data_IF_701662889932
#
_entry.id   IF_701662889932
#
_cell.length_a   1.000
_cell.length_b   1.000
_cell.length_c   1.000
_cell.angle_alpha   90.00
_cell.angle_beta   90.00
_cell.angle_gamma   90.00
#
_symmetry.space_group_name_H-M   'P 1'
#
loop_
_entity.id
_entity.type
_entity.pdbx_description
1 polymer ?
#
# COMPACT_ATOMS: atom_id res chain seq x y z
N UNK A 1 -6.88 -20.47 -34.49
CA UNK A 1 -6.15 -19.60 -34.05
C UNK A 1 -6.80 -20.07 -32.86
N UNK A 2 -6.64 -21.38 -31.45
CA UNK A 2 -7.04 -21.45 -30.20
C UNK A 2 -6.47 -20.04 -29.41
N UNK A 3 -7.23 -19.22 -28.64
CA UNK A 3 -6.83 -18.45 -27.80
C UNK A 3 -6.98 -19.05 -26.28
N UNK A 4 -5.58 -19.32 -25.73
CA UNK A 4 -5.91 -19.47 -24.69
C UNK A 4 -5.80 -18.35 -23.48
N UNK A 5 -7.32 -18.18 -22.61
CA UNK A 5 -7.18 -17.46 -22.04
C UNK A 5 -6.46 -17.51 -20.45
N UNK A 6 -5.80 -16.34 -20.63
CA UNK A 6 -4.70 -16.87 -18.87
C UNK A 6 -5.94 -16.14 -18.14
N UNK A 7 -6.30 -16.70 -16.95
CA UNK A 7 -7.21 -16.21 -15.95
C UNK A 7 -6.37 -15.55 -15.06
N UNK A 8 -5.97 -14.13 -15.31
CA UNK A 8 -5.22 -13.45 -14.54
C UNK A 8 -5.89 -13.93 -12.90
N UNK A 9 -4.34 -13.66 -12.28
CA UNK A 9 -4.92 -13.60 -10.61
C UNK A 9 -5.48 -12.43 -10.22
N UNK A 10 -6.43 -12.29 -9.35
CA UNK A 10 -6.91 -11.46 -8.26
C UNK A 10 -8.06 -10.78 -9.34
N UNK A 11 -9.47 -10.66 -9.39
CA UNK A 11 -10.10 -9.64 -9.58
C UNK A 11 -10.49 -9.34 -8.43
N UNK A 12 -10.48 -9.23 -7.55
CA UNK A 12 -11.04 -8.29 -6.21
C UNK A 12 -10.78 -6.76 -6.57
N UNK A 13 -11.55 -6.48 -7.01
CA UNK A 13 -12.03 -4.77 -7.15
C UNK A 13 -12.98 -4.91 -6.30
N UNK A 14 -12.30 -4.70 -4.56
CA UNK A 14 -13.10 -4.56 -3.83
C UNK A 14 -13.05 -3.36 -4.16
N UNK A 15 -15.00 -3.18 -4.10
CA UNK A 15 -15.86 -1.97 -3.95
C UNK A 15 -14.93 -0.94 -2.74
N UNK A 16 -14.55 0.34 -3.77
CA UNK A 16 -13.71 1.19 -2.34
C UNK A 16 -15.01 2.16 -2.33
N UNK A 17 -15.49 1.59 -1.00
CA UNK A 17 -16.09 2.81 -0.81
C UNK A 17 -15.88 4.13 -0.14
N UNK A 18 -16.74 5.31 -1.26
CA UNK A 18 -16.29 6.42 -0.45
C UNK A 18 -16.00 6.60 0.74
N UNK A 19 -14.82 7.63 0.53
CA UNK A 19 -14.33 9.10 1.14
C UNK A 19 -14.68 9.15 3.10
N UNK A 20 -13.99 8.23 3.38
CA UNK A 20 -13.21 8.48 4.67
C UNK A 20 -11.71 9.24 4.33
N UNK A 21 -11.76 10.91 4.58
CA UNK A 21 -10.59 11.30 4.29
C UNK A 21 -9.15 10.65 4.27
N UNK A 22 -8.81 10.04 3.57
CA UNK A 22 -7.22 9.38 3.07
C UNK A 22 -6.80 10.32 3.70
N UNK A 23 -6.46 10.05 4.84
CA UNK A 23 -4.72 10.63 5.86
C UNK A 23 -3.98 10.67 4.67
N UNK A 24 -3.06 12.14 4.68
CA UNK A 24 -1.73 12.67 3.82
C UNK A 24 -0.70 11.62 4.69
N UNK A 25 -0.17 10.95 3.29
CA UNK A 25 0.92 9.86 3.88
C UNK A 25 2.14 11.53 4.01
N UNK A 26 2.52 11.80 5.44
CA UNK A 26 3.63 12.42 5.60
C UNK A 26 4.20 12.19 7.23
N UNK A 27 5.55 12.93 7.75
CA UNK A 27 5.99 12.36 8.64
C UNK A 27 4.73 12.31 10.41
N UNK A 28 3.73 12.85 10.45
CA UNK A 28 3.39 13.04 11.15
C UNK A 28 1.80 12.00 11.06
N UNK A 29 1.73 12.06 9.95
CA UNK A 29 0.51 10.35 9.97
C UNK A 29 1.25 9.07 10.13
N UNK A 30 2.26 9.30 9.81
CA UNK A 30 3.15 8.17 9.51
C UNK A 30 3.85 7.52 10.55
N UNK A 31 3.69 8.25 11.60
CA UNK A 31 3.78 7.65 13.15
C UNK A 31 2.71 6.59 13.47
N UNK A 32 3.53 5.13 14.50
CA UNK A 32 2.82 4.40 14.68
C UNK A 32 1.47 4.71 15.75
N UNK A 33 1.28 5.59 16.27
CA UNK A 33 -0.31 6.26 17.07
C UNK A 33 -0.75 6.56 16.04
N UNK A 34 -0.70 7.20 14.86
CA UNK A 34 -1.45 7.58 13.89
C UNK A 34 -1.81 6.90 13.28
N UNK A 35 -1.19 5.95 12.70
CA UNK A 35 -1.62 4.71 11.96
C UNK A 35 -2.90 3.58 12.98
N UNK A 36 -2.29 3.58 14.25
CA UNK A 36 -3.16 3.14 15.47
C UNK A 36 -4.25 3.50 15.49
N UNK A 37 -4.68 4.88 15.10
CA UNK A 37 -6.11 5.71 15.62
C UNK A 37 -6.82 5.49 14.22
N UNK A 38 -6.66 4.51 12.88
CA UNK A 38 -7.50 3.87 11.82
C UNK A 38 -8.61 2.55 12.20
N UNK A 39 -9.48 3.35 12.59
CA UNK A 39 -10.35 1.71 13.20
C UNK A 39 -10.49 0.96 12.58
N UNK A 40 -10.61 0.82 10.80
CA UNK A 40 -11.28 -0.11 10.17
C UNK A 40 -9.25 -0.73 9.60
N UNK A 41 -9.45 -2.01 10.07
CA UNK A 41 -7.58 -2.76 10.11
C UNK A 41 -7.33 -2.94 8.31
N UNK A 42 -7.94 -2.59 7.45
CA UNK A 42 -7.97 -2.52 6.10
C UNK A 42 -7.24 -1.76 5.97
N UNK A 43 -7.94 -0.64 6.07
CA UNK A 43 -7.40 1.25 6.02
C UNK A 43 -6.24 1.36 6.38
N UNK A 44 -6.21 0.43 7.91
CA UNK A 44 -4.93 0.54 8.69
C UNK A 44 -3.30 -0.36 7.91
N UNK A 45 -4.21 -0.97 7.48
CA UNK A 45 -2.62 -2.03 6.61
C UNK A 45 -2.52 -1.20 5.65
N UNK A 46 -3.39 -0.90 4.77
CA UNK A 46 -3.15 -0.34 3.20
C UNK A 46 -2.18 1.31 3.44
N UNK A 47 -3.15 1.98 4.75
CA UNK A 47 -2.26 3.15 4.80
C UNK A 47 -0.88 2.94 5.47
N UNK A 48 -0.63 1.96 6.59
CA UNK A 48 0.59 1.44 6.69
C UNK A 48 1.54 0.84 5.70
N UNK A 49 1.51 0.41 4.88
CA UNK A 49 1.89 -0.40 3.33
C UNK A 49 2.33 1.12 2.53
N UNK A 50 1.52 2.33 2.72
CA UNK A 50 1.95 3.29 1.53
C UNK A 50 2.94 4.43 2.71
N UNK A 51 2.97 4.28 3.72
CA UNK A 51 3.68 5.12 5.00
C UNK A 51 5.30 4.02 4.79
N UNK A 52 4.82 2.71 4.34
CA UNK A 52 6.29 2.26 4.52
C UNK A 52 7.07 2.57 3.22
N UNK A 53 6.20 2.67 2.20
CA UNK A 53 6.59 2.84 0.78
C UNK A 53 7.26 4.27 0.47
N UNK A 54 6.97 4.94 1.71
CA UNK A 54 7.43 6.80 1.53
C UNK A 54 8.61 6.85 1.41
N UNK A 55 9.41 6.98 0.61
CA UNK A 55 10.94 7.27 0.59
C UNK A 55 11.40 6.85 -0.45
N UNK A 56 12.76 7.59 -1.30
CA UNK A 56 13.07 7.18 -2.05
C UNK A 56 14.20 6.40 -2.07
N UNK A 57 14.09 5.14 -3.03
CA UNK A 57 14.76 3.65 -3.28
C UNK A 57 16.32 4.09 -3.31
N UNK A 58 16.81 3.54 -2.26
CA UNK A 58 18.39 3.82 -2.24
C UNK A 58 19.05 2.17 -2.32
N UNK A 59 19.56 2.42 -3.63
CA UNK A 59 20.08 0.83 -4.19
C UNK A 59 21.44 0.50 -2.76
N UNK A 60 21.73 -0.46 -2.75
CA UNK A 60 22.86 -0.78 -1.97
C UNK A 60 23.78 -0.58 -3.29
N UNK A 61 25.15 -0.52 -2.36
CA UNK A 61 26.79 -0.78 -2.75
C UNK A 61 26.57 -1.88 -3.40
N UNK A 62 27.00 -1.86 -4.79
CA UNK A 62 27.54 -3.06 -5.87
C UNK A 62 28.24 -3.67 -5.25
N UNK A 63 27.94 -5.07 -4.84
CA UNK A 63 28.96 -6.23 -4.11
C UNK A 63 29.80 -6.45 -5.11
N UNK A 64 31.32 -6.30 -4.98
CA UNK A 64 32.08 -6.95 -6.44
C UNK A 64 32.68 -8.47 -5.08
N UNK A 65 32.49 -9.67 -5.86
CA UNK A 65 33.32 -10.84 -5.44
C UNK A 65 34.63 -11.02 -5.88
#
# INVERSE_FOLDING_TARGET
MLATSLVGCDERRVQQPAAQAELEVNDENCKSESVARIDDKQKQQAFADRCFRRGEFKPSTKKEW
#
